data_IF_486410305291
#
_entry.id   IF_486410305291
#
_cell.length_a   1.000
_cell.length_b   1.000
_cell.length_c   1.000
_cell.angle_alpha   90.00
_cell.angle_beta   90.00
_cell.angle_gamma   90.00
#
_symmetry.space_group_name_H-M   'P 1'
#
loop_
_entity.id
_entity.type
_entity.pdbx_description
1 polymer ?
#
# COMPACT_ATOMS: atom_id res chain seq x y z
N UNK A 1 38.08 83.51 -22.62
CA UNK A 1 37.31 82.94 -21.78
C UNK A 1 36.90 82.97 -20.52
N UNK A 2 36.01 83.45 -19.90
CA UNK A 2 35.18 84.46 -18.80
C UNK A 2 35.78 83.22 -17.59
N UNK A 3 36.11 83.53 -15.96
CA UNK A 3 36.41 83.40 -15.10
C UNK A 3 34.92 82.30 -14.60
N UNK A 4 34.19 83.25 -14.65
CA UNK A 4 32.24 82.65 -14.04
C UNK A 4 31.91 81.29 -15.01
N UNK A 5 32.60 80.80 -16.71
CA UNK A 5 32.49 80.07 -17.27
C UNK A 5 33.02 78.54 -16.58
N UNK A 6 34.12 78.61 -16.21
CA UNK A 6 35.12 77.73 -15.34
C UNK A 6 35.12 77.37 -14.05
N UNK A 7 33.89 78.10 -13.06
CA UNK A 7 33.62 77.97 -12.04
C UNK A 7 32.25 76.95 -12.03
N UNK A 8 31.62 77.29 -13.42
CA UNK A 8 29.96 76.84 -13.38
C UNK A 8 30.49 75.34 -14.26
N UNK A 9 31.20 75.00 -14.71
CA UNK A 9 31.79 73.69 -15.25
C UNK A 9 32.60 73.01 -13.99
N UNK A 10 32.95 73.16 -13.05
CA UNK A 10 33.44 72.63 -11.49
C UNK A 10 32.64 71.88 -11.00
N UNK A 11 31.50 72.85 -10.83
CA UNK A 11 30.43 73.09 -10.25
C UNK A 11 29.35 71.77 -10.46
N UNK A 12 29.49 71.91 -11.99
CA UNK A 12 28.72 70.49 -13.21
C UNK A 12 29.51 69.31 -12.47
N UNK A 13 30.85 69.35 -12.65
CA UNK A 13 31.19 67.91 -13.04
C UNK A 13 31.56 67.31 -10.81
N UNK A 14 31.34 68.30 -10.49
CA UNK A 14 31.41 68.38 -8.82
C UNK A 14 29.69 67.21 -8.28
N UNK A 15 28.84 67.98 -9.38
CA UNK A 15 27.51 66.78 -9.07
C UNK A 15 26.89 66.02 -9.46
N UNK A 16 27.97 65.72 -10.87
CA UNK A 16 27.87 64.94 -11.30
C UNK A 16 28.99 63.74 -10.90
N UNK A 17 30.27 63.85 -10.29
CA UNK A 17 30.66 63.18 -9.17
C UNK A 17 29.71 62.59 -7.94
N UNK A 18 29.39 63.43 -7.62
CA UNK A 18 28.80 63.08 -6.19
C UNK A 18 27.21 61.93 -6.16
N UNK A 19 26.59 62.38 -7.35
CA UNK A 19 25.39 61.85 -8.17
C UNK A 19 25.69 60.69 -8.44
N UNK A 20 26.90 59.89 -9.11
CA UNK A 20 27.07 59.03 -9.60
C UNK A 20 27.65 57.82 -8.48
N UNK A 21 28.48 58.59 -7.30
CA UNK A 21 29.21 57.52 -6.18
C UNK A 21 27.48 57.43 -4.66
N UNK A 22 26.41 58.51 -4.97
CA UNK A 22 25.17 57.74 -4.50
C UNK A 22 24.81 57.07 -5.16
N UNK A 23 24.58 57.08 -6.69
CA UNK A 23 24.10 55.59 -7.43
C UNK A 23 24.69 54.63 -7.14
N UNK A 24 26.27 54.58 -7.03
CA UNK A 24 26.97 53.07 -6.91
C UNK A 24 26.54 52.94 -5.23
N UNK A 25 25.96 53.39 -4.35
CA UNK A 25 25.95 53.32 -3.28
C UNK A 25 24.78 52.69 -3.51
N UNK A 26 23.60 52.77 -3.97
CA UNK A 26 22.16 52.71 -4.39
C UNK A 26 22.36 51.06 -4.96
N UNK A 27 22.80 50.80 -6.30
CA UNK A 27 23.11 49.99 -6.45
C UNK A 27 23.96 48.68 -6.40
N UNK A 28 24.76 49.12 -5.71
CA UNK A 28 25.53 47.73 -4.28
C UNK A 28 24.42 47.59 -3.32
N UNK A 29 23.57 48.33 -2.83
CA UNK A 29 22.65 47.75 -1.90
C UNK A 29 21.39 47.07 -2.10
N UNK A 30 21.11 47.59 -4.08
CA UNK A 30 19.96 46.75 -4.47
C UNK A 30 20.78 45.08 -4.60
N UNK A 31 21.82 45.05 -5.21
CA UNK A 31 22.75 44.05 -5.33
C UNK A 31 22.89 42.43 -4.81
N UNK A 32 22.92 43.69 -3.17
CA UNK A 32 22.79 42.67 -2.03
C UNK A 32 21.34 42.26 -1.90
N UNK A 33 20.49 43.10 -1.86
CA UNK A 33 19.35 42.64 -1.47
C UNK A 33 19.04 41.46 -2.48
N UNK A 34 19.48 41.40 -3.77
CA UNK A 34 18.44 40.80 -4.76
C UNK A 34 19.35 39.10 -4.27
N UNK A 35 20.67 39.36 -4.06
CA UNK A 35 21.72 38.13 -3.90
C UNK A 35 20.59 37.37 -2.83
N UNK A 36 20.90 37.85 -1.33
CA UNK A 36 19.98 37.17 -0.02
C UNK A 36 18.43 36.84 -0.60
N UNK A 37 17.71 37.75 -1.25
CA UNK A 37 16.08 37.24 -1.39
C UNK A 37 16.53 35.50 -2.51
N UNK A 38 17.54 35.87 -3.46
CA UNK A 38 17.56 34.48 -4.08
C UNK A 38 18.16 33.48 -3.56
N UNK A 39 18.98 33.88 -2.52
CA UNK A 39 19.70 32.92 -1.64
C UNK A 39 18.30 32.39 -0.88
N UNK A 40 17.25 32.91 -0.26
CA UNK A 40 16.32 32.61 0.88
C UNK A 40 15.33 31.91 -0.22
N UNK A 41 15.14 32.53 -1.72
CA UNK A 41 14.13 31.60 -2.70
C UNK A 41 14.80 30.05 -2.53
N UNK A 42 16.23 29.89 -2.81
CA UNK A 42 16.19 28.75 -3.11
C UNK A 42 16.31 27.72 -1.87
N UNK A 43 16.56 28.25 -1.29
CA UNK A 43 16.75 27.53 0.70
C UNK A 43 15.35 27.03 0.76
N UNK A 44 13.61 27.93 0.15
CA UNK A 44 12.37 27.90 0.56
C UNK A 44 12.17 26.76 -0.45
N UNK A 45 12.46 27.44 -1.41
CA UNK A 45 12.37 25.79 -2.50
C UNK A 45 12.98 24.47 -2.39
N UNK A 46 14.63 24.74 -1.58
CA UNK A 46 15.05 23.27 -1.09
C UNK A 46 14.18 22.54 0.03
N UNK A 47 13.85 23.26 0.70
CA UNK A 47 12.85 22.80 2.24
C UNK A 47 11.62 22.38 1.93
N UNK A 48 10.83 22.84 0.85
CA UNK A 48 9.71 22.43 0.03
C UNK A 48 9.81 20.84 -0.72
N UNK A 49 10.93 21.09 -1.60
CA UNK A 49 11.57 19.59 -2.13
C UNK A 49 11.55 18.25 -1.04
N UNK A 50 12.56 18.74 0.01
CA UNK A 50 12.62 17.69 1.29
C UNK A 50 11.38 17.44 1.81
N UNK A 51 10.42 18.42 1.95
CA UNK A 51 8.84 18.27 2.66
C UNK A 51 8.49 17.05 1.85
N UNK A 52 7.77 17.02 0.28
CA UNK A 52 7.17 16.89 -0.55
C UNK A 52 8.12 15.25 -0.37
N UNK A 53 9.12 14.79 -0.50
CA UNK A 53 10.46 13.57 -0.30
C UNK A 53 10.07 13.44 0.68
N UNK A 54 9.71 14.30 1.84
CA UNK A 54 9.38 13.52 3.29
C UNK A 54 8.04 12.93 2.89
N UNK A 55 7.00 13.49 2.68
CA UNK A 55 5.71 13.13 2.49
C UNK A 55 5.37 12.10 1.65
N UNK A 56 6.26 11.95 0.25
CA UNK A 56 6.20 10.32 -0.32
C UNK A 56 6.57 9.56 0.39
N UNK A 57 7.63 9.93 0.99
CA UNK A 57 8.31 8.39 1.90
C UNK A 57 7.29 8.01 2.72
N UNK A 58 6.85 9.23 4.05
CA UNK A 58 6.09 8.44 4.72
C UNK A 58 4.76 7.77 4.10
N UNK A 59 4.14 8.19 2.65
CA UNK A 59 3.18 7.50 2.29
C UNK A 59 3.62 5.92 1.53
N UNK A 60 5.00 5.94 1.51
CA UNK A 60 5.53 4.65 0.88
C UNK A 60 5.24 3.65 2.22
N UNK A 61 5.83 4.31 3.33
CA UNK A 61 6.10 3.56 4.22
C UNK A 61 4.60 2.87 4.93
N UNK A 62 3.57 4.10 5.28
CA UNK A 62 2.23 3.33 5.19
C UNK A 62 1.29 2.93 4.44
N UNK A 63 2.03 2.68 3.55
CA UNK A 63 1.40 2.07 1.93
C UNK A 63 1.61 0.32 2.44
N UNK A 64 3.35 0.52 2.92
CA UNK A 64 3.85 -0.81 3.16
C UNK A 64 3.15 -1.86 4.21
N UNK A 65 3.28 -0.73 5.33
CA UNK A 65 2.28 -1.10 6.67
C UNK A 65 0.83 -2.04 6.33
N UNK A 66 0.59 -1.31 5.80
CA UNK A 66 -1.18 -1.87 4.98
C UNK A 66 -0.69 -3.09 4.25
N UNK A 67 -0.28 -2.93 3.45
CA UNK A 67 0.31 -4.73 2.85
C UNK A 67 0.64 -5.56 3.35
N UNK A 68 1.47 -5.36 4.23
CA UNK A 68 2.02 -6.19 5.51
C UNK A 68 0.93 -7.01 6.63
N UNK A 69 0.04 -5.83 6.80
CA UNK A 69 -1.70 -5.98 7.59
C UNK A 69 -2.34 -6.68 6.91
N UNK A 70 -2.60 -6.53 6.11
CA UNK A 70 -3.73 -7.35 4.69
C UNK A 70 -2.91 -8.75 4.52
N UNK A 71 -1.65 -8.87 4.60
CA UNK A 71 -0.93 -10.26 4.35
C UNK A 71 -1.40 -11.25 5.24
N UNK A 72 -0.66 -10.49 6.66
CA UNK A 72 -0.81 -10.99 8.01
C UNK A 72 -2.49 -11.99 8.39
N UNK A 73 -3.78 -10.27 7.87
CA UNK A 73 -4.61 -10.91 8.55
C UNK A 73 -5.29 -12.22 7.65
N UNK A 74 -4.88 -12.16 5.85
CA UNK A 74 -5.10 -12.95 5.31
C UNK A 74 -5.06 -14.60 5.83
N UNK A 75 -3.28 -14.61 6.02
CA UNK A 75 -3.02 -15.85 6.23
C UNK A 75 -3.32 -15.89 7.91
N UNK A 76 -3.66 -15.68 8.65
CA UNK A 76 -4.40 -16.07 9.57
C UNK A 76 -6.07 -16.43 9.48
N UNK A 77 -6.66 -15.96 8.71
CA UNK A 77 -8.24 -15.70 7.98
C UNK A 77 -8.17 -17.24 7.41
N UNK A 78 -7.18 -17.42 6.53
CA UNK A 78 -7.11 -18.80 5.65
C UNK A 78 -6.69 -19.96 6.12
N UNK A 79 -5.96 -19.52 7.41
CA UNK A 79 -5.68 -20.95 8.71
C UNK A 79 -6.78 -21.32 8.99
N UNK A 80 -7.82 -20.08 9.15
CA UNK A 80 -8.91 -20.78 10.31
C UNK A 80 -9.62 -21.47 9.63
N UNK A 81 -9.63 -20.63 8.01
CA UNK A 81 -10.93 -21.20 6.80
C UNK A 81 -10.63 -22.80 6.50
N UNK A 82 -9.44 -23.11 6.43
CA UNK A 82 -8.85 -23.93 5.66
C UNK A 82 -8.15 -25.30 6.69
N UNK A 83 -7.76 -24.76 7.44
CA UNK A 83 -6.95 -25.87 8.71
C UNK A 83 -8.31 -26.28 9.12
N UNK A 84 -8.39 -27.70 9.09
CA UNK A 84 -9.65 -28.66 9.96
C UNK A 84 -9.22 -29.79 9.87
N UNK A 85 -9.05 -30.76 10.73
CA UNK A 85 -8.96 -32.25 10.88
C UNK A 85 -10.30 -33.04 10.75
N UNK A 86 -11.37 -32.87 10.57
CA UNK A 86 -12.61 -33.11 11.01
C UNK A 86 -13.52 -32.43 10.69
N UNK A 87 -15.11 -33.22 10.06
CA UNK A 87 -16.13 -32.19 9.94
C UNK A 87 -16.45 -31.41 11.20
N UNK A 88 -15.98 -31.62 12.33
CA UNK A 88 -16.22 -31.28 13.53
C UNK A 88 -15.63 -30.47 13.49
N UNK A 89 -14.07 -29.82 13.60
CA UNK A 89 -13.25 -28.94 13.25
C UNK A 89 -13.63 -27.83 12.20
N UNK A 90 -14.28 -28.50 10.76
CA UNK A 90 -14.49 -28.09 9.92
C UNK A 90 -16.36 -26.71 10.19
N UNK A 91 -17.11 -27.45 11.05
CA UNK A 91 -18.20 -26.49 11.15
C UNK A 91 -18.00 -25.37 11.90
N UNK A 92 -16.28 -25.39 12.68
CA UNK A 92 -16.26 -24.30 13.84
C UNK A 92 -15.47 -23.22 13.52
N UNK A 93 -14.82 -23.21 12.32
CA UNK A 93 -14.30 -22.19 11.12
C UNK A 93 -14.98 -21.17 11.10
N UNK A 94 -15.93 -20.65 11.37
CA UNK A 94 -17.08 -19.67 11.16
C UNK A 94 -17.02 -19.11 12.13
N UNK A 95 -16.96 -19.46 13.48
CA UNK A 95 -17.02 -19.36 14.59
C UNK A 95 -15.39 -18.65 15.37
N UNK A 96 -14.59 -19.29 14.90
CA UNK A 96 -13.23 -18.88 15.00
C UNK A 96 -13.01 -17.94 14.49
N UNK A 97 -12.92 -17.81 13.09
CA UNK A 97 -12.97 -16.01 12.28
C UNK A 97 -13.69 -15.48 12.84
N UNK A 98 -15.35 -15.64 13.13
CA UNK A 98 -15.95 -14.20 13.84
C UNK A 98 -15.16 -13.79 14.90
N UNK A 99 -14.69 -14.86 16.18
CA UNK A 99 -13.74 -14.34 17.27
C UNK A 99 -13.02 -14.13 16.94
N UNK A 100 -12.09 -14.16 15.64
CA UNK A 100 -10.65 -13.08 15.65
C UNK A 100 -10.95 -11.93 14.84
N UNK A 101 -12.72 -11.50 14.60
CA UNK A 101 -12.32 -10.47 14.02
C UNK A 101 -11.68 -10.41 12.56
N UNK A 102 -11.30 -10.81 12.07
CA UNK A 102 -10.40 -10.66 10.73
C UNK A 102 -11.28 -10.36 9.39
N UNK A 103 -12.65 -10.46 9.69
CA UNK A 103 -13.56 -10.41 8.60
C UNK A 103 -14.66 -9.77 8.76
N UNK A 104 -15.35 -8.87 8.08
CA UNK A 104 -16.68 -8.56 8.03
C UNK A 104 -18.05 -9.09 8.11
N UNK A 105 -18.71 -9.19 8.86
CA UNK A 105 -19.83 -9.56 8.83
C UNK A 105 -20.52 -10.01 7.23
N UNK A 106 -20.73 -9.33 6.51
CA UNK A 106 -20.43 -9.56 5.21
C UNK A 106 -20.38 -10.52 4.69
N UNK A 107 -18.69 -10.60 4.72
CA UNK A 107 -18.17 -11.85 4.65
C UNK A 107 -18.20 -13.00 4.70
N UNK A 108 -18.78 -13.15 6.18
CA UNK A 108 -19.05 -14.02 6.83
C UNK A 108 -20.40 -15.09 6.37
N UNK A 109 -21.63 -13.79 5.86
CA UNK A 109 -22.49 -14.02 5.72
C UNK A 109 -22.93 -14.51 3.97
N UNK A 110 -21.87 -14.61 3.47
CA UNK A 110 -21.16 -15.24 2.02
C UNK A 110 -21.32 -16.80 1.94
N UNK A 111 -22.43 -17.54 1.85
CA UNK A 111 -23.13 -18.52 1.64
C UNK A 111 -22.47 -19.77 0.49
N UNK A 112 -21.46 -19.10 -0.58
CA UNK A 112 -20.88 -19.70 -0.86
C UNK A 112 -19.11 -19.96 -0.57
N UNK A 113 -18.93 -18.82 -0.06
CA UNK A 113 -17.34 -19.11 0.83
C UNK A 113 -17.41 -20.10 2.02
N UNK A 114 -18.86 -20.11 2.94
CA UNK A 114 -19.24 -20.64 3.92
C UNK A 114 -20.59 -21.10 4.12
N UNK A 115 -20.73 -22.48 3.13
CA UNK A 115 -21.97 -23.36 3.04
C UNK A 115 -22.04 -23.98 4.14
N UNK A 116 -23.73 -23.65 4.33
CA UNK A 116 -24.07 -24.91 5.58
C UNK A 116 -23.97 -26.51 5.39
N UNK A 117 -24.04 -26.88 6.61
CA UNK A 117 -23.45 -28.27 6.17
C UNK A 117 -25.13 -28.92 5.94
N UNK A 118 -25.26 -29.30 4.75
CA UNK A 118 -26.81 -29.74 4.18
C UNK A 118 -26.96 -28.97 3.40
N UNK A 119 -26.63 -27.36 3.24
CA UNK A 119 -27.34 -26.70 1.99
C UNK A 119 -26.93 -26.85 0.96
N UNK A 120 -27.55 -26.51 -0.20
CA UNK A 120 -27.20 -26.26 -1.55
C UNK A 120 -25.86 -27.00 -2.19
N UNK A 121 -24.85 -26.67 -1.38
CA UNK A 121 -23.12 -27.43 -1.59
C UNK A 121 -23.45 -28.53 -0.66
N UNK A 122 -23.58 -29.77 -1.83
CA UNK A 122 -24.49 -30.85 -1.42
C UNK A 122 -22.90 -31.52 -1.10
N UNK A 123 -21.61 -31.02 -0.99
CA UNK A 123 -19.81 -31.69 -1.11
C UNK A 123 -19.40 -31.98 0.01
N UNK A 124 -20.23 -32.01 1.15
CA UNK A 124 -19.43 -31.76 2.62
C UNK A 124 -19.69 -32.96 3.24
N UNK A 125 -19.67 -34.16 3.00
CA UNK A 125 -19.74 -35.16 4.00
C UNK A 125 -18.15 -35.13 4.42
N UNK A 126 -17.89 -34.34 5.47
CA UNK A 126 -16.19 -34.03 5.35
C UNK A 126 -15.72 -35.52 6.55
N UNK A 127 -16.46 -36.59 6.84
CA UNK A 127 -16.33 -38.25 7.26
C UNK A 127 -14.92 -38.34 6.88
N UNK A 128 -13.89 -38.13 7.13
CA UNK A 128 -12.63 -38.38 7.56
C UNK A 128 -11.92 -37.47 6.34
N UNK A 129 -12.68 -36.35 5.59
CA UNK A 129 -11.03 -35.25 5.02
C UNK A 129 -11.01 -34.59 6.08
N UNK A 130 -9.61 -34.30 5.64
CA UNK A 130 -8.25 -33.48 6.44
C UNK A 130 -8.02 -32.01 5.14
N UNK A 131 -7.91 -31.19 5.59
CA UNK A 131 -7.39 -29.84 5.42
C UNK A 131 -6.57 -29.35 5.56
N UNK A 132 -5.23 -28.71 4.87
CA UNK A 132 -3.92 -28.02 5.44
C UNK A 132 -3.75 -26.88 4.80
N UNK A 133 -3.70 -25.83 5.33
CA UNK A 133 -3.15 -24.47 4.28
C UNK A 133 -1.30 -24.79 4.15
N UNK A 134 -1.03 -24.67 3.14
CA UNK A 134 0.24 -24.88 2.80
C UNK A 134 1.27 -23.83 2.75
N UNK A 135 0.00 -22.44 1.92
CA UNK A 135 0.75 -21.05 1.58
C UNK A 135 -0.15 -20.45 1.49
N UNK A 136 0.08 -19.53 2.44
CA UNK A 136 -1.12 -17.96 1.52
C UNK A 136 -0.06 -16.73 1.12
N UNK A 137 -0.45 -16.56 0.26
CA UNK A 137 0.05 -15.08 -0.79
C UNK A 137 -0.59 -14.19 -1.12
N UNK A 138 -0.19 -13.06 -0.41
CA UNK A 138 -1.19 -11.65 -0.86
C UNK A 138 -0.14 -11.11 -1.63
N UNK A 139 -0.97 -10.62 -2.85
CA UNK A 139 -0.76 -9.83 -4.45
C UNK A 139 -1.28 -8.33 -3.91
N UNK A 140 -0.61 -7.24 -3.60
CA UNK A 140 -1.58 -5.58 -3.73
C UNK A 140 -1.62 -5.33 -5.19
N UNK A 141 -2.92 -4.98 -5.28
CA UNK A 141 -3.24 -4.09 -6.51
C UNK A 141 -3.13 -2.90 -6.50
N UNK A 142 -3.66 -2.23 -5.27
CA UNK A 142 -4.13 -0.83 -5.06
C UNK A 142 -3.98 -0.44 -3.75
N UNK A 143 -3.37 0.51 -2.88
CA UNK A 143 -3.05 0.84 -1.93
C UNK A 143 -3.00 1.98 -1.55
N UNK A 144 -4.04 2.34 -0.15
CA UNK A 144 -3.83 3.81 0.08
C UNK A 144 -3.67 3.54 1.31
N UNK A 145 -3.87 5.12 2.08
CA UNK A 145 -3.34 5.48 3.62
C UNK A 145 -4.11 4.39 4.78
N UNK A 146 -5.35 4.05 4.04
CA UNK A 146 -6.38 3.03 5.02
C UNK A 146 -7.02 1.91 4.52
N UNK A 147 -6.82 1.38 3.14
CA UNK A 147 -7.16 -0.16 2.69
C UNK A 147 -6.05 0.03 1.27
N UNK A 148 -5.96 -1.65 1.22
CA UNK A 148 -5.48 -2.03 -0.07
C UNK A 148 -6.58 -3.47 -0.38
N UNK A 149 -6.58 -3.10 -1.58
CA UNK A 149 -6.97 -4.41 -2.86
C UNK A 149 -6.36 -5.65 -3.31
N UNK A 150 -6.33 -6.40 -3.49
CA UNK A 150 -5.46 -7.32 -3.92
C UNK A 150 -5.87 -8.57 -4.67
N UNK A 151 -5.19 -9.62 -4.74
CA UNK A 151 -5.52 -11.19 -5.20
C UNK A 151 -5.09 -11.59 -3.61
N UNK A 152 -5.46 -12.90 -3.17
CA UNK A 152 -4.85 -13.70 -1.82
C UNK A 152 -4.82 -14.94 -2.93
N UNK A 153 -3.78 -15.73 -3.26
CA UNK A 153 -3.59 -17.45 -3.50
C UNK A 153 -3.40 -17.52 -2.27
N UNK A 154 -4.51 -19.01 -2.37
CA UNK A 154 -4.13 -20.21 -1.35
C UNK A 154 -3.95 -21.68 -1.88
N UNK A 155 -2.65 -22.07 -0.88
CA UNK A 155 -2.40 -23.86 -1.48
C UNK A 155 -2.80 -24.31 -0.42
N UNK A 156 -4.01 -25.36 -0.70
CA UNK A 156 -4.42 -26.26 0.20
C UNK A 156 -4.28 -27.68 0.14
N UNK A 157 -3.45 -28.95 1.16
CA UNK A 157 -3.76 -29.78 0.84
C UNK A 157 -4.65 -30.37 1.10
N UNK A 158 -5.53 -31.24 0.82
CA UNK A 158 -6.61 -31.90 1.15
C UNK A 158 -6.51 -33.56 0.63
N UNK A 159 -6.74 -34.33 2.36
CA UNK A 159 -6.72 -35.86 1.98
C UNK A 159 -8.02 -36.52 2.15
N UNK A 160 -8.33 -38.00 2.49
CA UNK A 160 -8.84 -38.47 3.12
C UNK A 160 -8.01 -39.07 4.68
N UNK A 161 -8.75 -39.47 5.27
CA UNK A 161 -8.06 -40.48 6.88
C UNK A 161 -7.87 -41.08 6.19
N UNK A 162 -8.34 -42.05 5.58
CA UNK A 162 -7.90 -43.63 4.86
C UNK A 162 -6.81 -43.40 3.74
N UNK A 163 -6.13 -42.23 3.43
CA UNK A 163 -5.62 -42.62 2.30
C UNK A 163 -4.39 -42.63 2.58
N UNK A 164 -3.58 -43.16 2.18
CA UNK A 164 -2.08 -43.65 2.22
C UNK A 164 -1.36 -42.91 1.55
N UNK A 165 -0.67 -41.63 2.01
CA UNK A 165 0.21 -41.00 0.83
C UNK A 165 0.14 -39.47 1.41
N UNK A 166 0.71 -38.81 0.25
CA UNK A 166 0.42 -37.02 0.49
C UNK A 166 -1.02 -36.98 -0.06
N UNK A 167 -1.37 -36.03 0.34
CA UNK A 167 -3.26 -35.26 -0.30
C UNK A 167 -2.74 -34.47 -1.44
N UNK A 168 -3.91 -34.03 -1.91
CA UNK A 168 -3.57 -33.32 -3.08
C UNK A 168 -3.68 -32.09 -2.88
N UNK A 169 -3.00 -31.52 -3.03
CA UNK A 169 -2.63 -30.01 -3.22
C UNK A 169 -3.45 -29.08 -4.49
N UNK A 170 -4.24 -28.26 -3.78
CA UNK A 170 -4.92 -27.58 -4.84
C UNK A 170 -4.97 -25.88 -4.00
N UNK A 171 -5.14 -25.38 -5.65
CA UNK A 171 -4.65 -23.42 -5.23
C UNK A 171 -5.88 -22.60 -5.80
N UNK A 172 -6.04 -21.82 -4.67
CA UNK A 172 -7.31 -20.74 -5.04
C UNK A 172 -7.01 -19.89 -4.71
N UNK A 173 -7.72 -18.72 -5.67
CA UNK A 173 -7.66 -17.36 -5.36
C UNK A 173 -9.15 -16.36 -5.46
N UNK A 174 -8.32 -15.36 -4.58
CA UNK A 174 -9.64 -14.56 -4.19
C UNK A 174 -9.30 -12.84 -4.41
N UNK A 175 -10.33 -12.54 -4.79
CA UNK A 175 -10.17 -10.97 -4.88
C UNK A 175 -10.23 -10.19 -3.13
N UNK A 176 -9.54 -9.54 -2.82
CA UNK A 176 -9.90 -9.21 -1.06
C UNK A 176 -10.02 -7.55 -1.30
N UNK A 177 -10.52 -6.55 -0.22
CA UNK A 177 -10.59 -5.61 -0.11
C UNK A 177 -10.38 -5.53 1.26
N UNK A 178 -9.26 -5.05 2.69
CA UNK A 178 -8.77 -4.70 3.37
C UNK A 178 -8.63 -3.60 4.28
N UNK A 179 -9.40 -3.51 5.05
CA UNK A 179 -9.56 -1.49 5.53
C UNK A 179 -8.88 -1.88 6.87
N UNK A 180 -8.23 -1.13 7.22
CA UNK A 180 -6.85 -0.82 8.34
C UNK A 180 -8.00 -0.29 9.82
N UNK A 181 -8.52 1.09 9.42
CA UNK A 181 -9.63 0.87 10.61
C UNK A 181 -10.76 0.11 11.34
N UNK A 182 -10.60 -0.83 10.39
CA UNK A 182 -11.44 -2.20 11.03
C UNK A 182 -10.39 -3.20 11.59
N UNK A 183 -9.55 -3.52 10.84
CA UNK A 183 -7.92 -4.21 11.03
C UNK A 183 -8.95 -5.69 10.31
N UNK A 184 -9.64 -5.62 9.01
CA UNK A 184 -10.42 -6.81 8.49
C UNK A 184 -10.45 -6.68 7.17
N UNK A 185 -10.32 -8.01 6.77
CA UNK A 185 -10.67 -8.01 4.93
C UNK A 185 -12.73 -7.92 4.79
N UNK A 186 -12.90 -6.83 4.24
CA UNK A 186 -13.85 -6.44 4.15
C UNK A 186 -15.20 -6.51 3.28
N UNK A 187 -14.05 -6.93 1.57
CA UNK A 187 -14.75 -7.76 0.63
C UNK A 187 -13.76 -9.58 0.40
N UNK A 188 -14.76 -10.39 -0.10
CA UNK A 188 -14.18 -11.58 -0.07
C UNK A 188 -14.65 -11.80 -1.80
N UNK A 189 -14.06 -12.45 -2.85
CA UNK A 189 -14.72 -12.65 -3.82
C UNK A 189 -13.96 -14.16 -4.18
N UNK A 190 -14.10 -15.34 -4.52
CA UNK A 190 -13.59 -16.24 -5.09
C UNK A 190 -13.46 -16.44 -6.85
N UNK A 191 -12.23 -16.06 -7.20
CA UNK A 191 -11.54 -15.75 -8.79
C UNK A 191 -11.45 -16.95 -9.74
N UNK A 192 -11.21 -18.32 -8.85
CA UNK A 192 -11.13 -19.41 -9.50
C UNK A 192 -9.94 -20.56 -9.36
N UNK A 193 -9.54 -21.41 -9.64
CA UNK A 193 -8.80 -22.32 -9.48
C UNK A 193 -7.83 -22.81 -10.22
N UNK A 194 -6.73 -23.02 -10.08
CA UNK A 194 -5.13 -23.39 -11.33
C UNK A 194 -5.54 -24.88 -11.36
N UNK A 195 -5.87 -25.38 -12.50
CA UNK A 195 -5.51 -27.11 -12.58
C UNK A 195 -4.24 -27.49 -12.04
N UNK A 196 -4.39 -28.51 -11.85
CA UNK A 196 -3.67 -29.87 -11.05
C UNK A 196 -2.17 -29.54 -12.28
N UNK A 197 -2.03 -29.71 -13.18
CA UNK A 197 -0.99 -30.11 -14.50
C UNK A 197 -0.40 -28.21 -14.58
N UNK A 198 -0.64 -26.92 -14.17
CA UNK A 198 -0.56 -25.55 -14.31
C UNK A 198 0.66 -25.27 -13.09
N UNK A 199 1.64 -26.08 -13.20
CA UNK A 199 2.19 -25.84 -12.26
C UNK A 199 3.29 -24.39 -12.48
N UNK A 200 2.63 -23.53 -12.38
CA UNK A 200 3.00 -22.01 -11.38
C UNK A 200 3.36 -21.83 -10.21
N UNK A 201 4.72 -22.32 -9.66
CA UNK A 201 5.60 -21.68 -8.71
C UNK A 201 4.68 -20.65 -8.28
N UNK A 202 3.71 -20.76 -7.11
CA UNK A 202 3.09 -19.08 -5.50
C UNK A 202 4.08 -18.28 -6.05
N UNK A 203 5.46 -18.54 -6.13
CA UNK A 203 6.44 -17.46 -6.27
C UNK A 203 6.63 -16.78 -7.56
N UNK A 204 6.22 -17.21 -8.99
CA UNK A 204 5.80 -16.52 -10.46
C UNK A 204 5.19 -16.26 -10.48
N UNK A 205 3.62 -16.68 -10.22
CA UNK A 205 2.52 -16.27 -10.63
C UNK A 205 1.90 -14.81 -10.16
N UNK A 206 1.99 -14.24 -11.41
CA UNK A 206 1.55 -12.94 -11.46
C UNK A 206 -0.18 -13.36 -11.49
N UNK A 207 -1.01 -12.82 -10.47
CA UNK A 207 -2.29 -12.87 -10.53
C UNK A 207 -3.06 -11.61 -12.12
N UNK A 208 -2.30 -11.11 -12.36
CA UNK A 208 -2.67 -9.55 -13.07
C UNK A 208 -2.53 -9.69 -14.61
N UNK A 209 -1.48 -10.91 -14.99
CA UNK A 209 -1.06 -11.27 -16.22
C UNK A 209 -2.48 -12.07 -16.82
#
# INVERSE_FOLDING_TARGET
MTRKTEIAYYALLVVLVLGSLRFGQLMWQQQQTLSHLQKQAKQLKHKQAIAKTSQQKVKQVVAKSTITKASETSQQFFNLAYNWSSGSDYKKRITKIKQAKLVSSQVLANDYLFPEVGGTADYIDNNGLKSSVVQVAYYPKATNDDQTSGVVGVAVNAKHDSDVGNGETRYYYFNIDYQISDNQITSLDYVGRLAVNQSTDFNTFNPYE
#
